data_IF_942210175328
#
_entry.id   IF_942210175328
#
_cell.length_a   1.000
_cell.length_b   1.000
_cell.length_c   1.000
_cell.angle_alpha   90.00
_cell.angle_beta   90.00
_cell.angle_gamma   90.00
#
_symmetry.space_group_name_H-M   'P 1'
#
loop_
_entity.id
_entity.type
_entity.pdbx_description
1 polymer ?
#
# COMPACT_ATOMS: atom_id res chain seq x y z
N UNK A 1 -17.75 0.24 -15.05
CA UNK A 1 -17.83 -0.99 -15.83
C UNK A 1 -17.29 -1.49 -17.41
N UNK A 2 -16.14 -2.23 -16.90
CA UNK A 2 -15.47 -3.06 -17.98
C UNK A 2 -15.14 -4.17 -17.70
N UNK A 3 -16.49 -5.04 -17.89
CA UNK A 3 -16.34 -6.70 -17.79
C UNK A 3 -15.13 -7.27 -18.96
N UNK A 4 -13.84 -7.47 -18.91
CA UNK A 4 -13.33 -8.31 -19.32
C UNK A 4 -13.46 -9.71 -19.23
N UNK A 5 -14.57 -9.87 -20.65
CA UNK A 5 -14.98 -10.64 -21.36
C UNK A 5 -13.22 -11.99 -21.54
N UNK A 6 -13.23 -13.04 -21.11
CA UNK A 6 -11.52 -13.64 -21.53
C UNK A 6 -12.29 -14.80 -22.32
N UNK A 7 -12.46 -14.94 -23.06
CA UNK A 7 -13.49 -16.14 -23.56
C UNK A 7 -11.98 -17.20 -23.43
N UNK A 8 -12.51 -18.22 -23.11
CA UNK A 8 -11.65 -19.41 -22.93
C UNK A 8 -11.09 -20.15 -24.00
N UNK A 9 -11.81 -20.54 -25.31
CA UNK A 9 -11.97 -20.94 -26.42
C UNK A 9 -12.29 -20.80 -27.82
N UNK A 10 -11.36 -21.00 -28.86
CA UNK A 10 -11.68 -21.17 -30.00
C UNK A 10 -11.53 -22.33 -30.85
N UNK A 11 -13.17 -22.08 -30.87
CA UNK A 11 -13.43 -23.02 -32.33
C UNK A 11 -13.91 -24.67 -31.89
N UNK A 12 -14.69 -24.99 -31.31
CA UNK A 12 -15.52 -25.93 -31.21
C UNK A 12 -16.85 -26.37 -31.11
N UNK A 13 -17.52 -25.60 -30.48
CA UNK A 13 -18.74 -25.38 -29.99
C UNK A 13 -19.65 -26.28 -31.33
N UNK A 14 -20.08 -27.11 -31.18
CA UNK A 14 -21.41 -27.70 -32.42
C UNK A 14 -22.13 -27.12 -32.75
N UNK A 15 -22.54 -26.11 -31.56
CA UNK A 15 -23.61 -25.12 -31.34
C UNK A 15 -25.02 -26.42 -30.98
N UNK A 16 -24.70 -27.93 -30.77
CA UNK A 16 -25.56 -28.70 -30.44
C UNK A 16 -25.80 -29.06 -29.12
N UNK A 17 -25.03 -28.08 -28.03
CA UNK A 17 -25.56 -28.20 -26.02
C UNK A 17 -24.96 -29.46 -25.62
N UNK A 18 -23.96 -30.24 -26.31
CA UNK A 18 -23.41 -31.47 -25.51
C UNK A 18 -22.53 -30.80 -24.86
N UNK A 19 -21.50 -29.82 -25.12
CA UNK A 19 -20.92 -29.36 -24.32
C UNK A 19 -21.40 -29.45 -23.28
N UNK A 20 -20.25 -29.30 -21.67
CA UNK A 20 -20.78 -28.74 -20.42
C UNK A 20 -19.17 -28.04 -19.99
N UNK A 21 -19.20 -27.02 -19.74
CA UNK A 21 -17.79 -26.26 -19.11
C UNK A 21 -18.19 -27.00 -17.23
N UNK A 22 -16.48 -27.23 -16.88
CA UNK A 22 -16.77 -27.44 -15.70
C UNK A 22 -15.43 -26.54 -14.91
N UNK A 23 -15.26 -26.15 -14.30
CA UNK A 23 -14.32 -24.98 -13.36
C UNK A 23 -13.67 -26.07 -12.06
N UNK A 24 -12.54 -25.99 -11.58
CA UNK A 24 -11.34 -26.52 -10.72
C UNK A 24 -10.87 -25.53 -10.53
N UNK A 25 -9.65 -25.71 -9.41
CA UNK A 25 -9.23 -25.30 -8.43
C UNK A 25 -9.27 -24.50 -7.85
N UNK A 26 -8.35 -23.03 -7.09
CA UNK A 26 -8.94 -22.22 -6.07
C UNK A 26 -10.11 -21.50 -6.19
N UNK A 27 -10.78 -21.29 -5.37
CA UNK A 27 -11.68 -20.73 -5.08
C UNK A 27 -12.73 -20.97 -6.08
N UNK A 28 -12.94 -22.22 -6.95
CA UNK A 28 -14.19 -22.52 -7.70
C UNK A 28 -15.14 -23.03 -6.73
N UNK A 29 -16.49 -22.39 -7.44
CA UNK A 29 -17.77 -22.52 -7.24
C UNK A 29 -17.78 -21.78 -5.74
N UNK A 30 -16.89 -20.69 -5.29
CA UNK A 30 -16.89 -20.55 -3.81
C UNK A 30 -16.86 -18.87 -4.07
N UNK A 31 -16.02 -18.49 -5.05
CA UNK A 31 -15.28 -17.26 -5.33
C UNK A 31 -15.99 -16.67 -7.37
N UNK A 32 -15.55 -18.22 -7.94
CA UNK A 32 -15.20 -18.13 -9.30
C UNK A 32 -16.41 -19.03 -9.65
N UNK A 33 -17.36 -18.78 -10.39
CA UNK A 33 -18.65 -19.65 -11.09
C UNK A 33 -18.39 -19.58 -12.18
N UNK A 34 -18.17 -20.83 -13.36
CA UNK A 34 -18.55 -21.12 -14.69
C UNK A 34 -20.17 -21.02 -14.85
N UNK A 35 -20.28 -20.60 -16.19
CA UNK A 35 -21.75 -21.25 -16.41
C UNK A 35 -21.68 -22.15 -17.40
N UNK A 36 -22.07 -23.25 -17.22
CA UNK A 36 -21.85 -24.81 -17.61
C UNK A 36 -22.13 -24.47 -19.19
N UNK A 37 -22.96 -23.72 -19.77
CA UNK A 37 -23.22 -23.64 -21.01
C UNK A 37 -22.54 -23.03 -22.18
N UNK A 38 -22.18 -22.02 -21.44
CA UNK A 38 -21.21 -20.68 -21.67
C UNK A 38 -19.71 -20.70 -21.99
N UNK A 39 -19.54 -20.96 -21.16
CA UNK A 39 -17.69 -21.04 -20.44
C UNK A 39 -17.51 -19.89 -20.00
N UNK A 40 -18.58 -18.69 -19.52
CA UNK A 40 -18.31 -17.48 -19.10
C UNK A 40 -18.07 -17.86 -17.25
N UNK A 41 -17.01 -17.31 -17.01
CA UNK A 41 -16.79 -17.55 -15.87
C UNK A 41 -17.17 -15.71 -14.90
N UNK A 42 -17.91 -15.67 -14.15
CA UNK A 42 -18.34 -14.90 -13.51
C UNK A 42 -17.92 -14.85 -11.36
N UNK A 43 -17.33 -13.89 -11.24
CA UNK A 43 -17.32 -13.78 -9.70
C UNK A 43 -18.47 -13.19 -8.80
N UNK A 44 -18.75 -14.71 -7.78
CA UNK A 44 -19.85 -14.24 -6.58
C UNK A 44 -19.58 -13.23 -5.56
N UNK A 45 -18.40 -12.87 -5.18
CA UNK A 45 -18.59 -12.09 -4.41
C UNK A 45 -17.13 -10.99 -4.78
N UNK A 46 -17.37 -9.84 -3.89
CA UNK A 46 -15.92 -9.09 -4.09
C UNK A 46 -14.50 -9.44 -4.10
N UNK A 47 -13.85 -9.16 -4.81
CA UNK A 47 -11.98 -9.61 -4.53
C UNK A 47 -11.16 -8.39 -4.02
N UNK A 48 -10.40 -8.99 -3.00
CA UNK A 48 -9.90 -7.69 -2.36
C UNK A 48 -8.53 -8.46 -2.63
N UNK A 49 -7.63 -7.67 -3.25
CA UNK A 49 -5.97 -8.39 -3.91
C UNK A 49 -4.68 -8.16 -2.35
N UNK A 50 -5.47 -7.49 -1.16
CA UNK A 50 -4.25 -7.54 0.11
C UNK A 50 -4.74 -8.90 0.71
N UNK A 51 -6.55 -9.50 0.60
CA UNK A 51 -6.39 -11.00 0.76
C UNK A 51 -5.26 -11.50 0.28
N UNK A 52 -5.71 -11.69 -0.94
CA UNK A 52 -5.41 -12.85 -2.24
C UNK A 52 -5.40 -12.62 -3.68
N UNK A 53 -3.92 -12.03 -3.95
CA UNK A 53 -3.91 -11.81 -5.24
C UNK A 53 -3.77 -12.57 -6.39
N UNK A 54 -3.71 -13.50 -6.41
CA UNK A 54 -3.50 -14.42 -7.75
C UNK A 54 -4.69 -15.65 -7.26
N UNK A 55 -5.46 -16.39 -8.31
CA UNK A 55 -6.38 -17.51 -8.02
C UNK A 55 -5.87 -18.54 -9.36
N UNK A 56 -5.58 -19.69 -9.09
CA UNK A 56 -5.06 -20.78 -10.05
C UNK A 56 -5.94 -21.94 -10.37
N UNK A 57 -6.68 -21.53 -11.59
CA UNK A 57 -7.66 -22.53 -11.87
C UNK A 57 -7.41 -23.39 -12.88
N UNK A 58 -8.73 -24.10 -13.31
CA UNK A 58 -8.50 -25.14 -14.21
C UNK A 58 -9.52 -25.33 -14.84
N UNK A 59 -10.22 -25.39 -16.26
CA UNK A 59 -11.24 -25.46 -17.22
C UNK A 59 -10.91 -26.46 -17.39
N UNK A 60 -12.19 -27.02 -17.82
CA UNK A 60 -12.54 -28.36 -18.95
C UNK A 60 -13.85 -28.56 -19.38
N UNK A 61 -13.83 -29.07 -20.74
CA UNK A 61 -14.82 -28.98 -21.44
C UNK A 61 -15.10 -30.63 -21.56
N UNK A 62 -16.67 -31.50 -20.91
CA UNK A 62 -16.63 -31.91 -21.31
C UNK A 62 -17.96 -32.61 -21.63
N UNK A 63 -18.62 -33.44 -22.09
CA UNK A 63 -19.48 -33.92 -23.10
C UNK A 63 -20.67 -34.27 -21.79
N UNK A 64 -21.80 -33.40 -21.78
CA UNK A 64 -23.11 -33.82 -21.14
C UNK A 64 -23.23 -35.10 -21.07
N UNK A 65 -23.17 -35.96 -21.45
CA UNK A 65 -24.12 -37.33 -21.43
C UNK A 65 -23.15 -38.36 -20.61
N UNK A 66 -21.97 -38.27 -21.05
CA UNK A 66 -20.52 -39.10 -20.68
C UNK A 66 -20.37 -38.94 -19.48
N UNK A 67 -20.05 -36.79 -19.60
CA UNK A 67 -18.91 -37.25 -18.63
C UNK A 67 -17.06 -36.53 -19.03
N UNK A 68 -17.21 -37.10 -19.83
CA UNK A 68 -15.86 -37.54 -20.73
C UNK A 68 -14.88 -36.14 -21.21
N UNK A 69 -14.06 -36.20 -21.20
CA UNK A 69 -13.24 -34.67 -21.45
C UNK A 69 -12.86 -34.52 -23.02
N UNK A 70 -13.99 -33.35 -23.66
CA UNK A 70 -13.97 -33.11 -25.00
C UNK A 70 -12.45 -32.71 -25.43
N UNK A 71 -11.88 -32.11 -24.56
CA UNK A 71 -10.73 -31.65 -24.65
C UNK A 71 -9.62 -31.83 -23.92
N UNK A 72 -8.37 -31.59 -23.55
CA UNK A 72 -7.74 -31.60 -22.82
C UNK A 72 -7.95 -30.45 -21.76
N UNK A 73 -7.58 -30.08 -20.47
CA UNK A 73 -7.98 -28.91 -19.53
C UNK A 73 -7.00 -27.51 -19.60
N UNK A 74 -7.00 -26.71 -19.81
CA UNK A 74 -6.67 -25.66 -19.74
C UNK A 74 -6.29 -24.95 -18.20
N UNK A 75 -5.20 -24.87 -17.69
CA UNK A 75 -4.84 -24.27 -16.79
C UNK A 75 -4.33 -22.58 -16.85
N UNK A 76 -5.33 -21.43 -15.70
CA UNK A 76 -5.05 -19.96 -16.15
C UNK A 76 -4.74 -19.78 -15.04
N UNK A 77 -4.05 -18.21 -15.06
CA UNK A 77 -4.18 -17.74 -13.69
C UNK A 77 -5.45 -16.31 -13.74
N UNK A 78 -6.44 -16.06 -12.79
CA UNK A 78 -7.25 -15.02 -12.75
C UNK A 78 -6.04 -14.27 -11.51
N UNK A 79 -5.46 -13.02 -12.03
CA UNK A 79 -5.03 -11.70 -11.01
C UNK A 79 -6.20 -10.94 -10.71
N UNK A 80 -6.08 -10.79 -9.51
CA UNK A 80 -6.83 -9.88 -9.19
C UNK A 80 -5.86 -8.23 -9.16
N UNK A 81 -6.56 -7.05 -9.66
CA UNK A 81 -6.14 -6.13 -9.90
C UNK A 81 -6.32 -4.94 -8.80
N UNK A 82 -5.18 -4.29 -8.52
CA UNK A 82 -5.45 -3.14 -7.53
C UNK A 82 -6.29 -2.23 -7.53
N UNK A 83 -6.57 -1.84 -6.47
CA UNK A 83 -7.30 -0.58 -5.67
C UNK A 83 -6.26 0.05 -5.26
N UNK A 84 -6.59 1.99 -5.21
CA UNK A 84 -6.16 2.12 -4.40
C UNK A 84 -7.04 2.44 -3.01
N UNK A 85 -7.18 1.18 -1.88
CA UNK A 85 -8.17 1.77 -1.09
C UNK A 85 -7.79 1.22 0.23
N UNK A 86 -6.22 1.51 0.35
CA UNK A 86 -5.30 1.06 1.73
C UNK A 86 -5.02 2.49 2.30
N UNK A 87 -4.85 3.54 2.68
CA UNK A 87 -4.03 4.56 3.28
C UNK A 87 -2.70 4.10 4.16
N UNK A 88 -1.51 5.11 3.56
CA UNK A 88 -0.14 5.01 3.79
C UNK A 88 -0.56 4.85 5.50
N UNK A 89 0.67 3.86 6.24
CA UNK A 89 0.46 3.56 8.01
C UNK A 89 1.52 3.72 8.07
N UNK A 90 1.88 4.33 9.24
CA UNK A 90 3.47 4.65 10.21
C UNK A 90 3.35 3.61 10.77
N UNK A 91 4.74 2.92 11.29
CA UNK A 91 5.00 1.59 11.19
C UNK A 91 5.48 1.90 13.04
N UNK A 92 5.55 3.06 13.74
CA UNK A 92 6.77 3.27 15.15
C UNK A 92 5.86 4.77 15.39
N UNK A 93 4.76 4.63 14.73
CA UNK A 93 3.70 5.63 15.49
C UNK A 93 3.22 5.90 16.89
N UNK A 94 3.40 6.79 17.32
CA UNK A 94 3.37 7.97 17.55
C UNK A 94 4.96 8.38 17.85
N UNK A 95 5.46 8.98 17.44
CA UNK A 95 7.07 8.85 17.18
C UNK A 95 8.03 10.50 18.49
N UNK A 96 9.01 10.11 19.17
CA UNK A 96 9.80 10.65 20.11
C UNK A 96 11.05 10.85 19.92
N UNK A 97 11.47 11.93 19.58
CA UNK A 97 13.07 12.15 19.14
C UNK A 97 13.31 13.23 20.30
N UNK A 98 14.77 13.75 20.15
CA UNK A 98 16.03 15.09 20.65
C UNK A 98 16.06 15.29 19.96
N UNK A 99 16.23 16.96 19.45
CA UNK A 99 17.44 17.81 18.95
C UNK A 99 18.06 18.16 19.58
N UNK A 100 19.62 18.35 19.67
CA UNK A 100 20.43 19.19 20.08
C UNK A 100 20.40 20.58 20.14
N UNK A 101 20.58 21.27 21.49
CA UNK A 101 20.38 22.93 21.08
C UNK A 101 21.13 23.26 20.13
N UNK A 102 20.97 24.36 19.86
CA UNK A 102 22.04 24.90 18.87
C UNK A 102 22.16 23.91 17.82
N UNK A 103 21.48 23.29 16.94
CA UNK A 103 21.61 22.48 16.04
C UNK A 103 21.48 23.49 14.66
N UNK A 104 22.38 23.51 13.89
CA UNK A 104 22.34 23.60 12.64
C UNK A 104 21.37 23.59 11.49
N UNK A 105 21.13 24.00 11.08
CA UNK A 105 19.88 23.90 9.85
C UNK A 105 20.84 22.73 8.78
N UNK A 106 19.73 21.51 9.15
CA UNK A 106 19.48 20.30 8.07
C UNK A 106 20.11 19.18 9.22
N UNK A 107 20.39 19.78 10.29
CA UNK A 107 20.68 18.68 11.13
C UNK A 107 19.64 17.28 11.04
N UNK A 108 19.81 16.11 11.02
CA UNK A 108 19.05 15.01 10.94
C UNK A 108 18.50 14.68 12.38
N UNK A 109 17.43 14.54 12.74
CA UNK A 109 16.42 14.24 13.67
C UNK A 109 16.11 12.74 13.85
N UNK A 110 15.18 11.87 13.44
CA UNK A 110 14.62 11.18 13.23
C UNK A 110 13.92 10.53 11.61
N UNK A 111 13.99 9.44 11.09
CA UNK A 111 13.34 9.07 9.87
C UNK A 111 11.98 8.38 10.42
N UNK A 112 10.99 8.82 9.53
CA UNK A 112 9.39 8.44 9.47
C UNK A 112 9.30 7.50 8.86
N UNK A 113 8.66 6.18 8.79
CA UNK A 113 8.69 5.44 8.04
C UNK A 113 7.08 4.68 7.67
N UNK A 114 6.41 5.26 7.11
CA UNK A 114 5.35 4.40 6.63
C UNK A 114 5.43 3.76 5.13
N UNK A 115 4.36 2.32 5.34
CA UNK A 115 3.98 1.80 4.63
C UNK A 115 2.65 1.84 3.91
N UNK A 116 2.37 1.87 2.87
CA UNK A 116 0.81 1.57 1.94
C UNK A 116 0.83 -0.16 1.33
N UNK A 117 -0.40 -0.88 2.02
CA UNK A 117 -0.63 -2.23 1.66
C UNK A 117 -0.88 -2.43 0.39
N UNK A 118 -1.61 -1.47 -0.93
CA UNK A 118 -1.78 -1.50 -2.36
C UNK A 118 -0.39 -2.04 -3.12
N UNK A 119 -0.81 -1.84 -4.38
CA UNK A 119 0.42 -2.54 -5.11
C UNK A 119 1.41 -1.35 -5.43
N UNK A 120 3.00 -1.21 -5.41
CA UNK A 120 3.81 -0.55 -5.78
C UNK A 120 3.67 -0.08 -7.29
N UNK A 121 3.49 -1.27 -7.96
CA UNK A 121 3.89 -1.16 -9.56
C UNK A 121 2.18 -0.81 -10.15
N UNK A 122 1.32 -1.07 -9.56
CA UNK A 122 0.31 -0.33 -10.04
C UNK A 122 -0.07 1.12 -9.93
N UNK A 123 -0.64 2.01 -10.99
CA UNK A 123 -0.97 2.98 -10.76
C UNK A 123 0.05 4.44 -9.73
N UNK A 124 0.96 3.91 -9.20
CA UNK A 124 1.78 4.22 -7.71
C UNK A 124 1.25 4.16 -6.68
N UNK A 125 0.42 3.24 -6.47
CA UNK A 125 -0.75 3.14 -5.24
C UNK A 125 0.30 3.49 -4.33
N UNK A 126 1.30 2.58 -4.07
CA UNK A 126 2.31 2.29 -2.56
C UNK A 126 3.42 3.27 -2.65
N UNK A 127 3.49 4.37 -3.69
CA UNK A 127 4.35 5.78 -3.58
C UNK A 127 4.19 6.55 -2.67
N UNK A 128 5.09 6.63 -1.74
CA UNK A 128 4.27 7.69 -0.78
C UNK A 128 5.39 8.46 -1.12
N UNK A 129 4.67 9.94 -0.57
CA UNK A 129 5.33 11.39 -0.50
C UNK A 129 5.14 11.94 1.04
N UNK A 130 5.94 12.08 1.71
CA UNK A 130 5.97 12.55 2.78
C UNK A 130 5.95 14.25 3.29
N UNK A 131 5.35 14.73 4.01
CA UNK A 131 4.83 16.16 4.26
C UNK A 131 4.53 16.70 5.68
N UNK A 132 5.12 17.62 5.83
CA UNK A 132 4.75 18.43 7.10
C UNK A 132 3.75 19.05 7.17
N UNK A 133 2.19 19.07 8.10
CA UNK A 133 0.96 19.39 8.42
C UNK A 133 1.42 20.27 9.77
N UNK A 134 2.28 20.34 10.40
CA UNK A 134 2.20 21.59 11.52
C UNK A 134 4.23 21.02 11.68
N UNK A 135 4.55 22.44 12.34
CA UNK A 135 6.13 22.59 12.54
C UNK A 135 6.82 23.12 11.58
N UNK A 136 6.38 23.07 10.21
CA UNK A 136 7.29 23.69 9.27
C UNK A 136 8.38 24.80 9.02
N UNK A 137 7.77 25.73 10.15
CA UNK A 137 8.66 26.78 10.33
C UNK A 137 9.67 26.77 11.43
N UNK A 138 9.92 25.04 11.72
CA UNK A 138 11.06 24.65 12.83
C UNK A 138 11.99 23.73 11.57
N UNK A 139 10.80 23.15 11.28
CA UNK A 139 11.54 21.57 10.48
C UNK A 139 11.46 21.63 8.99
N UNK A 140 11.89 20.72 8.41
CA UNK A 140 11.68 20.20 7.27
C UNK A 140 11.81 18.68 6.80
N UNK A 141 10.80 17.69 6.31
CA UNK A 141 10.84 16.60 5.95
C UNK A 141 11.33 16.37 4.77
N UNK A 142 12.41 15.32 3.93
CA UNK A 142 12.76 14.39 3.05
C UNK A 142 11.70 13.91 2.56
N UNK A 143 10.66 14.35 1.38
CA UNK A 143 9.41 14.15 0.76
C UNK A 143 9.91 12.33 0.44
N UNK A 144 10.61 12.04 -0.28
CA UNK A 144 10.72 10.60 -0.54
C UNK A 144 11.42 9.58 0.59
N UNK A 145 12.28 10.05 1.93
CA UNK A 145 12.54 8.92 2.58
C UNK A 145 12.31 9.05 3.96
N UNK A 146 11.50 10.08 4.02
CA UNK A 146 11.33 10.74 5.59
C UNK A 146 11.64 11.33 6.72
N UNK A 147 13.59 11.31 6.20
CA UNK A 147 13.81 11.85 7.33
C UNK A 147 13.55 13.08 7.53
N UNK A 148 13.29 13.31 8.75
CA UNK A 148 13.10 14.88 9.66
C UNK A 148 14.51 15.68 9.95
N UNK A 149 14.38 17.14 9.77
CA UNK A 149 15.26 17.65 9.69
C UNK A 149 15.46 18.76 10.15
N UNK A 150 16.04 20.07 10.80
CA UNK A 150 15.81 20.88 11.75
C UNK A 150 16.00 21.84 10.51
N UNK A 151 15.17 22.70 10.44
CA UNK A 151 15.12 24.01 9.02
C UNK A 151 15.35 25.59 9.43
N UNK A 152 15.78 25.72 11.07
CA UNK A 152 15.98 27.04 11.83
C UNK A 152 17.47 26.53 12.50
N UNK A 153 18.10 27.43 12.78
CA UNK A 153 19.58 27.48 13.82
C UNK A 153 18.68 27.88 15.42
N UNK A 154 19.84 27.76 16.04
CA UNK A 154 19.71 28.15 17.34
C UNK A 154 18.16 27.92 17.95
N UNK A 155 17.57 26.52 17.45
CA UNK A 155 16.84 26.11 18.55
C UNK A 155 16.99 25.91 19.98
N UNK A 156 16.39 27.17 21.16
CA UNK A 156 16.76 27.43 22.09
C UNK A 156 15.82 26.28 23.28
N UNK A 157 16.36 25.92 23.84
CA UNK A 157 15.49 25.28 25.24
C UNK A 157 14.18 26.16 26.03
N UNK A 158 15.49 26.87 26.36
CA UNK A 158 14.65 28.27 27.17
C UNK A 158 13.51 29.17 26.68
N UNK A 159 13.73 28.97 25.54
CA UNK A 159 12.46 29.84 24.36
C UNK A 159 11.00 28.71 24.17
N UNK A 160 11.26 27.31 24.11
CA UNK A 160 10.58 26.70 23.82
C UNK A 160 11.05 25.26 24.17
N UNK A 161 10.30 24.40 25.21
CA UNK A 161 11.33 23.21 25.54
C UNK A 161 10.68 21.74 24.68
N UNK A 162 9.59 21.87 24.27
CA UNK A 162 8.55 21.00 23.41
C UNK A 162 8.54 21.35 22.01
N UNK A 163 8.14 20.48 20.82
CA UNK A 163 7.67 20.85 19.87
C UNK A 163 6.99 19.66 19.56
N UNK A 164 6.02 19.91 18.28
CA UNK A 164 5.01 19.34 17.94
C UNK A 164 5.00 19.25 16.81
N UNK A 165 5.25 17.92 15.87
CA UNK A 165 5.36 17.86 14.23
C UNK A 165 4.29 16.99 14.04
N UNK A 166 3.48 17.21 12.95
CA UNK A 166 2.49 16.51 12.48
C UNK A 166 2.93 16.32 10.92
N UNK A 167 3.29 14.63 10.58
CA UNK A 167 3.78 14.65 9.51
C UNK A 167 2.73 13.72 8.94
N UNK A 168 2.03 13.56 7.65
CA UNK A 168 1.63 13.04 6.90
C UNK A 168 2.60 12.69 5.45
N UNK A 169 2.03 10.82 5.15
CA UNK A 169 1.89 10.06 4.25
C UNK A 169 1.23 10.35 3.38
N UNK A 170 1.63 10.46 2.02
CA UNK A 170 0.38 10.75 0.83
C UNK A 170 0.73 9.67 0.21
N UNK A 171 -0.21 8.83 -0.47
CA UNK A 171 0.32 8.03 -1.49
C UNK A 171 0.16 8.83 -2.80
N UNK A 172 0.75 8.14 -3.85
CA UNK A 172 0.08 8.79 -5.31
C UNK A 172 -1.34 7.50 -6.15
N UNK A 173 -1.49 7.04 -5.49
CA UNK A 173 -3.25 6.22 -6.33
C UNK A 173 -4.04 6.85 -6.77
N UNK A 174 -4.79 6.62 -7.67
CA UNK A 174 -6.20 6.50 -7.70
C UNK A 174 -6.52 7.98 -8.80
N UNK A 175 -7.95 7.70 -8.97
CA UNK A 175 -8.32 8.95 -10.09
C UNK A 175 -8.84 10.26 -9.05
N UNK A 176 -9.25 9.98 -7.93
CA UNK A 176 -9.79 11.28 -7.27
C UNK A 176 -8.87 11.52 -6.27
N UNK A 177 -7.34 11.43 -6.48
CA UNK A 177 -6.31 11.96 -5.05
C UNK A 177 -5.47 11.12 -4.36
N UNK A 178 -4.52 10.82 -3.99
CA UNK A 178 -4.46 9.61 -3.13
C UNK A 178 -4.79 9.96 -1.82
N UNK A 179 -4.69 8.88 -1.15
CA UNK A 179 -5.42 8.60 0.26
C UNK A 179 -3.61 9.03 1.58
N UNK A 180 -3.99 9.27 2.90
CA UNK A 180 -2.90 9.65 3.37
C UNK A 180 -3.01 9.57 4.97
N UNK A 181 -1.96 9.10 5.53
CA UNK A 181 -2.10 8.92 6.60
C UNK A 181 -1.07 10.04 7.83
N UNK A 182 -1.45 9.96 8.71
CA UNK A 182 -0.28 11.02 9.72
C UNK A 182 -0.03 10.72 10.98
N UNK A 183 0.97 11.07 11.36
CA UNK A 183 1.59 10.85 12.91
C UNK A 183 1.81 11.90 12.98
N UNK A 184 2.38 11.80 14.43
CA UNK A 184 2.97 12.86 15.31
C UNK A 184 4.84 12.58 15.85
N UNK A 185 5.82 13.40 15.67
CA UNK A 185 6.73 13.34 16.20
C UNK A 185 6.75 14.37 17.29
N UNK A 186 6.89 13.77 18.92
CA UNK A 186 7.21 15.24 19.63
C UNK A 186 8.45 15.02 19.93
N UNK A 187 8.88 16.52 19.76
CA UNK A 187 10.49 16.38 20.21
C UNK A 187 10.72 17.11 21.61
N UNK A 188 11.20 15.71 22.70
CA UNK A 188 11.28 15.72 23.96
C UNK A 188 12.59 15.69 24.16
N UNK A 189 13.41 17.05 24.82
CA UNK A 189 14.42 17.59 25.03
C UNK A 189 15.54 18.23 23.95
N UNK A 190 15.27 18.79 23.86
CA UNK A 190 16.47 19.42 23.49
C UNK A 190 17.98 19.73 25.11
N UNK A 191 18.64 18.42 24.26
CA UNK A 191 20.27 18.53 24.75
C UNK A 191 21.08 19.40 25.30
N UNK A 192 21.44 20.21 26.07
CA UNK A 192 22.21 21.45 26.44
C UNK A 192 23.59 20.47 25.57
N UNK A 193 24.24 21.18 25.41
CA UNK A 193 25.71 21.21 25.20
C UNK A 193 26.10 21.18 26.79
N UNK A 194 26.78 20.11 26.83
CA UNK A 194 27.69 20.06 28.35
C UNK A 194 28.79 21.71 28.40
N UNK A 195 27.95 22.46 29.11
CA UNK A 195 28.62 23.57 29.31
C UNK A 195 29.56 23.44 30.28
N UNK A 196 30.94 22.65 29.98
CA UNK A 196 32.01 22.86 31.40
C UNK A 196 32.01 24.32 31.99
N UNK A 197 31.33 24.34 32.74
CA UNK A 197 31.83 25.53 33.78
C UNK A 197 33.08 25.16 34.50
N UNK A 198 34.11 25.98 33.93
CA UNK A 198 35.59 26.21 34.83
C UNK A 198 34.88 26.90 35.79
N UNK A 199 35.00 26.45 37.25
CA UNK A 199 35.07 27.57 38.10
C UNK A 199 36.56 28.03 38.48
N UNK A 200 36.78 29.33 38.30
CA UNK A 200 37.89 30.28 37.98
C UNK A 200 38.32 30.02 39.76
N UNK A 201 39.74 29.06 40.53
CA UNK A 201 39.52 29.23 41.50
C UNK A 201 40.29 30.78 41.44
N UNK A 202 40.30 31.36 42.43
CA UNK A 202 41.44 32.38 42.80
C UNK A 202 42.44 32.32 43.71
#
# INVERSE_FOLDING_TARGET
MNQSKTNLHTDMDRGDGRTKYVLRGEGAGSVFVIDEKTGNIHVTKPLDREEKDEYRLIATATDRQTDRPLEPSSQFIIRVQDINDNPPVFQDGPYSASVPEMANIGTSIIQVTATDADDPTYGNSAKLVYTLLQGQQYFSVDPQTGILRTAVPDMDRESQDQYLVVLQAKDMGGHLGGLTGTTTVTMMEIRDKMQIRFSSAK
#
